data_IF_865470971331
#
_entry.id   IF_865470971331
#
_cell.length_a   1.000
_cell.length_b   1.000
_cell.length_c   1.000
_cell.angle_alpha   90.00
_cell.angle_beta   90.00
_cell.angle_gamma   90.00
#
_symmetry.space_group_name_H-M   'P 1'
#
loop_
_entity.id
_entity.type
_entity.pdbx_description
1 polymer ?
#
# COMPACT_ATOMS: atom_id res chain seq x y z
N UNK A 1 7.45 14.30 -4.23
CA UNK A 1 6.66 14.79 -3.20
C UNK A 1 7.68 14.48 -1.78
N UNK A 2 6.75 15.50 -0.94
CA UNK A 2 8.00 15.32 0.53
C UNK A 2 7.72 14.09 1.16
N UNK A 3 8.47 14.17 2.15
CA UNK A 3 8.48 12.47 2.81
C UNK A 3 7.61 12.36 4.16
N UNK A 4 6.70 13.70 4.39
CA UNK A 4 5.93 13.39 5.26
C UNK A 4 4.69 13.13 4.80
N UNK A 5 4.47 13.84 3.58
CA UNK A 5 3.28 13.56 2.70
C UNK A 5 2.94 11.96 2.11
N UNK A 6 4.39 11.66 1.85
CA UNK A 6 4.36 10.32 1.37
C UNK A 6 4.02 9.10 2.13
N UNK A 7 4.87 9.41 3.45
CA UNK A 7 3.97 8.63 4.95
C UNK A 7 2.72 8.70 5.38
N UNK A 8 1.95 9.84 5.20
CA UNK A 8 0.74 10.41 5.63
C UNK A 8 -0.35 9.69 4.37
N UNK A 9 0.01 9.61 2.76
CA UNK A 9 -0.60 8.75 2.21
C UNK A 9 -0.83 7.54 2.45
N UNK A 10 -0.05 7.12 2.34
CA UNK A 10 0.66 5.15 2.82
C UNK A 10 -0.32 4.91 4.29
N UNK A 11 0.35 5.30 5.14
CA UNK A 11 -0.86 5.12 6.34
C UNK A 11 -2.14 5.40 6.07
N UNK A 12 -2.37 6.62 5.37
CA UNK A 12 -4.13 6.44 5.63
C UNK A 12 -4.61 5.77 4.50
N UNK A 13 -4.00 5.52 3.51
CA UNK A 13 -4.46 4.41 2.45
C UNK A 13 -4.64 2.59 3.49
N UNK A 14 -3.53 2.32 3.82
CA UNK A 14 -3.02 1.36 4.38
C UNK A 14 -4.14 1.11 5.55
N UNK A 15 -4.50 1.63 6.57
CA UNK A 15 -5.38 2.12 7.46
C UNK A 15 -7.01 1.64 6.93
N UNK A 16 -7.10 2.50 5.81
CA UNK A 16 -8.49 1.98 5.06
C UNK A 16 -8.42 1.35 4.42
N UNK A 17 -7.67 0.21 3.81
CA UNK A 17 -7.82 -0.84 3.34
C UNK A 17 -7.77 -2.34 4.45
N UNK A 18 -6.86 -2.01 5.70
CA UNK A 18 -7.29 -2.66 6.82
C UNK A 18 -8.60 -2.81 7.83
N UNK A 19 -9.24 -1.83 7.17
CA UNK A 19 -10.26 -1.30 8.12
C UNK A 19 -11.57 -1.86 7.30
N UNK A 20 -11.50 -1.76 6.10
CA UNK A 20 -12.26 -2.11 5.30
C UNK A 20 -12.32 -3.56 5.28
N UNK A 21 -11.12 -4.44 5.21
CA UNK A 21 -10.97 -5.96 5.50
C UNK A 21 -11.47 -6.27 6.73
N UNK A 22 -11.05 -5.87 7.69
CA UNK A 22 -12.47 -5.93 9.10
C UNK A 22 -13.51 -5.68 8.94
N UNK A 23 -14.40 -5.20 8.18
CA UNK A 23 -15.44 -4.53 7.26
C UNK A 23 -16.33 -6.21 6.99
N UNK A 24 -15.52 -6.19 6.11
CA UNK A 24 -16.02 -8.09 5.07
C UNK A 24 -15.71 -9.14 5.84
N UNK A 25 -14.59 -9.02 6.88
CA UNK A 25 -14.62 -10.40 7.37
C UNK A 25 -15.28 -11.02 8.47
N UNK A 26 -15.43 -12.31 8.43
CA UNK A 26 -16.61 -12.90 9.28
C UNK A 26 -15.85 -13.00 10.92
N UNK A 27 -17.17 -12.71 11.75
CA UNK A 27 -16.85 -12.36 12.89
C UNK A 27 -15.98 -13.31 13.24
N UNK A 28 -15.33 -12.84 14.93
CA UNK A 28 -14.19 -13.43 15.49
C UNK A 28 -12.89 -12.90 15.23
N UNK A 29 -12.27 -11.83 14.70
CA UNK A 29 -11.16 -11.48 14.07
C UNK A 29 -10.99 -11.06 15.65
N UNK A 30 -9.72 -11.63 16.21
CA UNK A 30 -8.90 -10.75 18.08
C UNK A 30 -7.96 -9.72 17.19
N UNK A 31 -8.51 -8.47 17.07
CA UNK A 31 -7.16 -8.01 16.66
C UNK A 31 -6.29 -7.17 18.01
N UNK A 32 -4.85 -7.88 17.66
CA UNK A 32 -4.28 -7.26 18.85
C UNK A 32 -3.48 -6.04 18.45
N UNK A 33 -3.11 -5.42 19.40
CA UNK A 33 -2.44 -3.99 19.10
C UNK A 33 -0.96 -4.09 18.26
N UNK A 34 -0.42 -5.96 18.22
CA UNK A 34 1.23 -5.65 17.76
C UNK A 34 0.07 -5.74 16.28
N UNK A 35 -0.93 -6.20 15.50
CA UNK A 35 -1.20 -6.37 14.48
C UNK A 35 -1.51 -4.92 13.60
N UNK A 36 -2.20 -4.03 14.76
CA UNK A 36 -2.09 -2.46 14.48
C UNK A 36 -1.11 -1.86 14.31
N UNK A 37 -0.36 -2.03 14.97
CA UNK A 37 1.19 -1.59 14.43
C UNK A 37 1.79 -1.87 13.33
N UNK A 38 1.50 -3.44 13.12
CA UNK A 38 2.18 -3.97 11.93
C UNK A 38 1.51 -3.40 10.96
N UNK A 39 0.24 -2.95 10.66
CA UNK A 39 -0.06 -2.51 9.54
C UNK A 39 0.42 -1.10 9.30
N UNK A 40 0.30 -0.29 10.41
CA UNK A 40 0.77 1.37 10.15
C UNK A 40 1.93 1.03 10.01
N UNK A 41 3.24 0.24 10.37
CA UNK A 41 4.73 0.07 9.69
C UNK A 41 4.73 -0.37 8.17
N UNK A 42 3.94 -1.84 7.65
CA UNK A 42 3.43 -1.54 6.46
C UNK A 42 3.24 -1.24 5.58
N UNK A 43 2.29 0.02 6.68
CA UNK A 43 2.07 1.16 5.43
C UNK A 43 2.57 2.51 5.37
N UNK A 44 3.45 2.73 6.52
CA UNK A 44 4.12 3.75 6.22
C UNK A 44 5.48 3.43 5.41
N UNK A 45 5.87 1.99 5.21
CA UNK A 45 6.70 1.56 4.44
C UNK A 45 6.00 1.47 2.84
N UNK A 46 5.13 1.72 3.23
CA UNK A 46 4.24 1.51 1.41
C UNK A 46 4.24 3.25 0.84
N UNK A 47 3.92 3.71 1.95
CA UNK A 47 4.67 5.16 1.31
C UNK A 47 5.42 5.96 0.99
N UNK A 48 6.51 5.54 1.63
CA UNK A 48 7.49 6.14 1.83
C UNK A 48 8.58 5.09 0.69
N UNK A 49 8.28 3.74 -0.01
CA UNK A 49 8.66 3.33 -1.00
C UNK A 49 8.08 3.70 -2.13
N UNK A 50 7.17 4.45 -2.20
CA UNK A 50 6.79 5.42 -3.42
C UNK A 50 7.91 5.97 -4.41
N UNK A 51 8.93 6.54 -3.18
CA UNK A 51 10.33 6.84 -4.11
C UNK A 51 10.79 6.49 -5.20
N UNK A 52 10.58 4.90 -5.35
CA UNK A 52 10.87 4.37 -6.34
C UNK A 52 10.32 4.84 -8.15
N UNK A 53 9.37 5.24 -8.03
CA UNK A 53 8.94 5.94 -8.92
C UNK A 53 9.04 7.73 -9.27
N UNK A 54 9.77 8.03 -8.38
CA UNK A 54 10.98 9.10 -9.21
C UNK A 54 12.29 8.72 -9.33
N UNK A 55 12.57 8.09 -9.29
CA UNK A 55 14.18 7.66 -9.95
C UNK A 55 14.23 7.90 -11.30
N UNK A 56 14.84 8.93 -11.93
CA UNK A 56 15.17 8.94 -13.32
C UNK A 56 15.94 7.64 -14.11
N UNK A 57 15.69 6.97 -15.17
CA UNK A 57 16.17 6.01 -15.95
C UNK A 57 15.08 5.32 -15.49
N UNK A 58 14.42 4.77 -14.81
CA UNK A 58 13.76 3.81 -14.69
C UNK A 58 12.15 4.04 -14.87
N UNK A 59 11.67 2.78 -16.02
CA UNK A 59 10.21 2.53 -16.88
C UNK A 59 9.62 2.75 -16.02
N UNK A 60 8.01 3.37 -15.70
CA UNK A 60 7.17 2.85 -14.40
C UNK A 60 7.01 1.62 -13.88
N UNK A 61 6.94 0.48 -15.20
CA UNK A 61 6.57 -0.70 -14.98
C UNK A 61 7.67 -1.31 -14.17
N UNK A 62 8.86 -1.50 -14.26
CA UNK A 62 9.74 -1.45 -13.50
C UNK A 62 10.04 -0.86 -12.34
N UNK A 63 9.74 0.30 -12.23
CA UNK A 63 9.35 1.01 -10.89
C UNK A 63 8.33 0.23 -10.21
N UNK A 64 7.28 -0.32 -10.77
CA UNK A 64 5.87 -0.93 -9.74
C UNK A 64 6.44 -2.55 -9.40
N UNK A 65 7.12 -2.93 -10.56
CA UNK A 65 7.97 -4.02 -9.99
C UNK A 65 9.07 -4.35 -8.57
N UNK A 66 9.77 -3.18 -8.76
CA UNK A 66 10.77 -2.65 -7.21
C UNK A 66 9.21 -2.83 -6.28
N UNK A 67 8.74 -1.64 -6.58
CA UNK A 67 8.23 -2.00 -5.25
C UNK A 67 6.97 -2.60 -4.92
N UNK A 68 6.72 -3.01 -5.58
CA UNK A 68 6.06 -4.69 -5.29
C UNK A 68 7.01 -5.51 -4.71
N UNK A 69 7.59 -5.85 -5.19
CA UNK A 69 9.15 -6.60 -4.49
C UNK A 69 9.71 -6.05 -2.98
N UNK A 70 9.56 -4.82 -3.22
CA UNK A 70 10.31 -4.04 -1.60
C UNK A 70 8.88 -4.27 -0.86
N UNK A 71 7.74 -4.39 -1.03
CA UNK A 71 6.58 -4.64 -0.41
C UNK A 71 6.37 -5.65 0.21
N UNK A 72 6.44 -7.39 -0.85
CA UNK A 72 6.21 -8.32 -0.41
C UNK A 72 7.55 -8.86 0.50
N UNK A 73 8.62 -8.19 0.77
CA UNK A 73 9.68 -8.07 1.51
C UNK A 73 9.22 -7.38 2.72
N UNK A 74 8.80 -6.27 3.15
CA UNK A 74 8.25 -5.95 4.25
C UNK A 74 7.30 -6.63 4.91
N UNK A 75 5.95 -7.42 4.17
CA UNK A 75 5.06 -7.61 4.57
C UNK A 75 5.24 -8.70 5.09
N UNK A 76 6.41 -9.87 4.70
CA UNK A 76 7.06 -11.44 4.97
C UNK A 76 7.60 -11.13 6.23
N UNK A 77 8.82 -10.31 6.18
CA UNK A 77 9.56 -10.05 7.45
C UNK A 77 8.43 -9.54 9.04
N UNK A 78 7.37 -9.04 8.28
CA UNK A 78 6.69 -8.17 9.64
C UNK A 78 5.15 -9.55 10.05
N UNK A 79 5.05 -10.49 8.95
CA UNK A 79 4.55 -11.99 9.37
C UNK A 79 5.10 -12.88 9.82
N UNK A 80 6.40 -12.65 9.55
CA UNK A 80 7.30 -13.68 10.57
C UNK A 80 7.08 -13.09 11.76
N UNK A 81 7.63 -11.62 12.38
CA UNK A 81 7.09 -11.39 13.77
C UNK A 81 5.99 -11.35 14.01
N UNK A 82 5.09 -11.22 13.41
CA UNK A 82 3.80 -11.65 14.76
C UNK A 82 3.15 -12.91 14.11
N UNK A 83 4.07 -13.68 13.68
CA UNK A 83 3.95 -15.56 13.29
C UNK A 83 2.61 -15.52 12.66
N UNK A 84 2.26 -14.32 11.72
CA UNK A 84 1.18 -15.01 10.63
C UNK A 84 1.57 -16.07 9.80
N UNK A 85 2.75 -16.51 9.68
CA UNK A 85 3.42 -18.38 8.93
C UNK A 85 4.40 -18.50 9.70
N UNK A 86 4.26 -19.91 9.20
CA UNK A 86 5.31 -20.73 10.64
C UNK A 86 6.77 -20.90 9.77
N UNK A 87 6.37 -21.48 8.71
CA UNK A 87 7.72 -21.92 7.62
C UNK A 87 7.98 -21.09 6.45
N UNK A 88 7.01 -21.29 5.62
CA UNK A 88 6.86 -20.84 3.74
C UNK A 88 5.33 -19.92 3.61
N UNK A 89 6.03 -18.83 2.80
CA UNK A 89 4.68 -18.35 2.33
C UNK A 89 3.79 -19.05 1.42
N UNK A 90 2.37 -19.81 2.12
CA UNK A 90 1.55 -20.36 0.80
C UNK A 90 1.16 -19.63 -0.23
N UNK A 91 0.81 -20.40 -1.16
CA UNK A 91 0.27 -19.67 -2.30
C UNK A 91 -1.07 -18.96 -1.84
N UNK A 92 -1.69 -19.50 -0.95
CA UNK A 92 -3.02 -18.29 -0.50
C UNK A 92 -2.55 -17.15 0.12
N UNK A 93 -1.43 -17.10 0.85
CA UNK A 93 -0.65 -15.63 1.13
C UNK A 93 -0.38 -15.11 0.48
N UNK A 94 0.87 -15.39 -0.68
CA UNK A 94 0.78 -14.62 -1.80
C UNK A 94 -0.32 -14.58 -2.57
N UNK A 95 -1.09 -14.90 -2.96
CA UNK A 95 -2.25 -14.50 -3.43
C UNK A 95 -3.33 -13.44 -2.76
N UNK A 96 -3.26 -13.39 -1.35
CA UNK A 96 -3.86 -12.28 -0.78
C UNK A 96 -3.09 -11.55 -0.84
N UNK A 97 -1.55 -11.29 -0.62
CA UNK A 97 -0.84 -9.97 -0.69
C UNK A 97 -1.49 -9.27 -1.99
N UNK A 98 -1.02 -10.06 -3.53
CA UNK A 98 -1.45 -9.50 -4.36
C UNK A 98 -2.21 -8.87 -5.00
N UNK A 99 -3.92 -9.70 -4.04
CA UNK A 99 -5.25 -8.78 -4.05
C UNK A 99 -5.35 -7.39 -3.47
N UNK A 100 -4.89 -7.48 -2.40
CA UNK A 100 -4.92 -6.74 -1.39
C UNK A 100 -3.98 -5.70 -1.93
N UNK A 101 -2.64 -5.74 -2.68
CA UNK A 101 -1.83 -4.87 -3.65
C UNK A 101 -2.36 -4.32 -4.78
N UNK A 102 -3.44 -4.99 -5.64
CA UNK A 102 -4.03 -4.64 -6.63
C UNK A 102 -5.34 -2.95 -6.47
N UNK A 103 -5.93 -3.99 -4.93
CA UNK A 103 -6.87 -3.30 -4.77
C UNK A 103 -6.37 -1.63 -3.99
N UNK A 104 -4.99 -1.83 -3.21
CA UNK A 104 -4.44 -0.39 -2.66
C UNK A 104 -4.73 0.17 -3.96
N UNK A 105 -3.32 -0.45 -4.93
CA UNK A 105 -3.50 0.61 -6.12
C UNK A 105 -4.32 1.24 -6.94
N UNK A 106 -5.66 0.28 -7.16
CA UNK A 106 -6.80 0.46 -7.17
C UNK A 106 -7.00 2.09 -6.89
N UNK A 107 -6.82 1.87 -5.64
CA UNK A 107 -7.50 3.48 -4.85
C UNK A 107 -6.88 4.77 -5.45
N UNK A 108 -4.93 4.49 -5.17
CA UNK A 108 -4.02 5.19 -5.78
C UNK A 108 -4.44 5.82 -7.06
N UNK A 109 -4.21 4.98 -7.78
CA UNK A 109 -5.15 5.30 -9.42
C UNK A 109 -6.23 6.40 -9.51
N UNK A 110 -7.25 5.62 -8.85
CA UNK A 110 -8.72 6.48 -8.46
C UNK A 110 -8.17 8.43 -7.78
N UNK A 111 -7.41 8.34 -7.03
CA UNK A 111 -7.07 9.43 -6.44
C UNK A 111 -6.33 10.40 -7.23
N UNK A 112 -4.99 9.58 -8.08
CA UNK A 112 -4.01 10.56 -8.95
C UNK A 112 -5.23 10.71 -10.47
N UNK A 113 -6.32 10.09 -10.64
CA UNK A 113 -7.14 10.33 -11.97
C UNK A 113 -7.53 12.18 -11.90
N UNK A 114 -8.69 11.71 -10.15
CA UNK A 114 -8.97 12.90 -9.52
C UNK A 114 -8.54 13.83 -9.71
N UNK A 115 -7.11 14.35 -8.58
CA UNK A 115 -6.04 15.18 -8.80
C UNK A 115 -5.83 15.74 -10.40
N UNK A 116 -5.45 14.81 -11.34
CA UNK A 116 -4.95 14.70 -13.02
C UNK A 116 -6.26 15.95 -13.64
N UNK A 117 -7.52 15.54 -13.24
CA UNK A 117 -8.95 16.29 -13.52
C UNK A 117 -9.01 17.73 -13.21
N UNK A 118 -8.82 17.78 -11.93
CA UNK A 118 -8.95 18.99 -10.92
C UNK A 118 -7.63 20.08 -11.52
N UNK A 119 -6.46 19.33 -11.81
CA UNK A 119 -5.46 20.51 -12.35
C UNK A 119 -5.49 20.73 -13.69
N UNK A 120 -6.20 20.08 -14.81
CA UNK A 120 -6.69 19.93 -16.06
C UNK A 120 -7.78 21.50 -16.20
N UNK A 121 -8.75 21.32 -14.79
CA UNK A 121 -9.64 22.40 -14.64
C UNK A 121 -8.81 23.69 -14.35
N UNK A 122 -8.28 23.91 -13.55
CA UNK A 122 -7.44 24.75 -12.97
C UNK A 122 -6.64 25.44 -14.11
N UNK A 123 -5.98 24.80 -14.85
CA UNK A 123 -5.33 25.30 -16.01
C UNK A 123 -6.25 25.62 -17.35
N UNK A 124 -7.54 25.52 -17.47
CA UNK A 124 -8.47 25.96 -18.21
C UNK A 124 -9.08 27.61 -18.02
N UNK A 125 -9.20 27.27 -16.72
CA UNK A 125 -9.76 28.22 -16.11
C UNK A 125 -8.91 29.70 -15.53
N UNK A 126 -7.99 29.25 -16.45
CA UNK A 126 -6.44 30.63 -16.10
C UNK A 126 -6.64 31.13 -17.46
N UNK A 127 -7.06 30.38 -18.68
CA UNK A 127 -6.64 31.23 -19.95
C UNK A 127 -8.01 31.92 -20.15
#
# INVERSE_FOLDING_TARGET
MKLKDRLYSGIGTGSFVYMTLLLFGNHNIFITRMEIVSVFIISACAGIFTFVFEIEGISYLFSLIIHFLLMILIVYLIALYNHWIDNFPSASFLGSILIIYAFSWAILISKTKRDAKKLNVLLKSKK
#
